data_IF_030582116458
#
_entry.id   IF_030582116458
#
_cell.length_a   1.000
_cell.length_b   1.000
_cell.length_c   1.000
_cell.angle_alpha   90.00
_cell.angle_beta   90.00
_cell.angle_gamma   90.00
#
_symmetry.space_group_name_H-M   'P 1'
#
loop_
_entity.id
_entity.type
_entity.pdbx_description
1 polymer ?
#
# COMPACT_ATOMS: atom_id res chain seq x y z
N UNK A 1 -24.63 31.26 -34.20
CA UNK A 1 -24.20 31.60 -32.57
C UNK A 1 -23.01 30.57 -32.29
N UNK A 2 -22.13 30.82 -31.92
CA UNK A 2 -20.39 29.97 -31.57
C UNK A 2 -20.79 29.55 -30.30
N UNK A 3 -21.47 28.31 -30.33
CA UNK A 3 -21.10 27.30 -29.05
C UNK A 3 -19.39 26.77 -28.54
N UNK A 4 -18.86 27.68 -27.72
CA UNK A 4 -17.96 27.85 -27.21
C UNK A 4 -17.37 26.01 -26.79
N UNK A 5 -16.51 25.67 -26.89
CA UNK A 5 -15.49 24.29 -26.53
C UNK A 5 -15.51 24.39 -25.23
N UNK A 6 -16.04 23.61 -24.27
CA UNK A 6 -15.77 23.03 -22.64
C UNK A 6 -14.35 22.71 -22.69
N UNK A 7 -13.31 23.49 -22.61
CA UNK A 7 -12.03 23.07 -21.99
C UNK A 7 -12.04 23.13 -20.70
N UNK A 8 -12.53 22.07 -19.45
CA UNK A 8 -12.14 22.08 -18.44
C UNK A 8 -11.14 20.57 -18.48
N UNK A 9 -10.27 20.48 -18.11
CA UNK A 9 -9.64 21.08 -16.89
C UNK A 9 -9.56 20.07 -15.83
N UNK A 10 -8.45 19.49 -16.42
CA UNK A 10 -7.94 17.62 -15.17
C UNK A 10 -7.84 18.64 -14.06
N UNK A 11 -8.31 18.99 -13.50
CA UNK A 11 -8.06 19.60 -11.72
C UNK A 11 -9.10 18.89 -11.03
N UNK A 12 -9.96 17.87 -11.47
CA UNK A 12 -11.13 17.24 -10.44
C UNK A 12 -10.87 15.76 -10.06
N UNK A 13 -10.28 15.55 -10.75
CA UNK A 13 -9.84 13.56 -10.85
C UNK A 13 -9.23 13.20 -9.08
N UNK A 14 -8.59 14.06 -8.44
CA UNK A 14 -7.50 13.53 -7.18
C UNK A 14 -9.34 13.56 -5.66
N UNK A 15 -9.60 14.62 -6.06
CA UNK A 15 -11.06 15.12 -4.84
C UNK A 15 -11.82 13.99 -5.29
N UNK A 16 -12.02 12.83 -6.25
CA UNK A 16 -13.32 12.20 -6.38
C UNK A 16 -12.36 10.70 -6.19
N UNK A 17 -11.06 10.43 -6.30
CA UNK A 17 -10.44 9.12 -5.94
C UNK A 17 -10.59 9.39 -4.47
N UNK A 18 -10.29 10.39 -3.87
CA UNK A 18 -10.21 10.48 -2.77
C UNK A 18 -11.59 10.31 -1.81
N UNK A 19 -12.42 10.69 -2.55
CA UNK A 19 -14.33 10.06 -2.07
C UNK A 19 -14.45 9.01 -2.29
N UNK A 20 -14.14 8.52 -3.44
CA UNK A 20 -14.15 6.93 -3.65
C UNK A 20 -13.49 6.10 -2.43
N UNK A 21 -12.73 6.30 -2.24
CA UNK A 21 -11.49 5.84 -0.91
C UNK A 21 -11.77 5.89 0.32
N UNK A 22 -12.35 6.77 0.50
CA UNK A 22 -13.13 6.80 2.04
C UNK A 22 -14.46 6.36 2.19
N UNK A 23 -15.02 6.23 0.90
CA UNK A 23 -16.42 5.38 0.75
C UNK A 23 -15.57 4.27 0.70
N UNK A 24 -15.55 3.36 0.22
CA UNK A 24 -14.98 1.87 0.61
C UNK A 24 -14.12 1.78 2.19
N UNK A 25 -13.40 2.53 2.29
CA UNK A 25 -13.03 2.76 3.56
C UNK A 25 -14.35 2.16 4.78
N UNK A 26 -15.03 3.12 4.78
CA UNK A 26 -16.26 3.43 5.91
C UNK A 26 -17.15 2.06 5.48
N UNK A 27 -17.23 1.75 4.52
CA UNK A 27 -18.43 0.40 4.46
C UNK A 27 -17.45 -0.74 4.89
N UNK A 28 -16.11 -0.84 4.37
CA UNK A 28 -15.72 -2.12 5.38
C UNK A 28 -15.44 -1.77 6.50
N UNK A 29 -15.22 -0.53 7.09
CA UNK A 29 -15.27 -0.73 8.68
C UNK A 29 -16.78 -1.00 9.56
N UNK A 30 -17.88 -0.97 8.82
CA UNK A 30 -19.40 -0.67 9.52
C UNK A 30 -19.98 -2.43 9.48
N UNK A 31 -19.01 -3.09 8.18
CA UNK A 31 -19.28 -4.21 8.24
C UNK A 31 -18.62 -5.31 9.08
N UNK A 32 -17.45 -4.68 9.22
CA UNK A 32 -16.74 -5.73 10.54
C UNK A 32 -16.66 -5.47 11.69
N UNK A 33 -17.04 -3.74 12.01
CA UNK A 33 -18.05 -3.68 13.34
C UNK A 33 -19.44 -4.71 13.49
N UNK A 34 -19.99 -4.75 12.12
CA UNK A 34 -21.14 -5.84 12.81
C UNK A 34 -20.73 -7.11 12.58
N UNK A 35 -20.14 -7.50 11.99
CA UNK A 35 -19.44 -8.73 12.04
C UNK A 35 -19.10 -8.93 13.17
N UNK A 36 -17.92 -8.50 13.74
CA UNK A 36 -16.97 -8.72 15.22
C UNK A 36 -17.88 -8.89 16.57
N UNK A 37 -19.52 -8.34 16.52
CA UNK A 37 -19.94 -8.91 17.82
C UNK A 37 -20.78 -9.72 17.74
N UNK A 38 -20.85 -10.65 16.84
CA UNK A 38 -21.74 -11.66 17.48
C UNK A 38 -21.27 -13.23 17.50
N UNK A 39 -19.64 -13.23 17.09
CA UNK A 39 -18.77 -14.24 17.20
C UNK A 39 -17.48 -14.57 17.92
N UNK A 40 -17.03 -13.27 18.82
CA UNK A 40 -15.58 -12.74 18.90
C UNK A 40 -15.25 -12.98 20.43
N UNK A 41 -16.38 -12.80 21.33
CA UNK A 41 -16.26 -12.89 22.31
C UNK A 41 -15.43 -14.13 23.06
N UNK A 42 -15.74 -15.34 22.59
CA UNK A 42 -14.67 -16.21 23.38
C UNK A 42 -13.54 -16.47 22.40
N UNK A 43 -13.22 -16.15 21.40
CA UNK A 43 -11.74 -16.43 20.88
C UNK A 43 -11.32 -14.95 21.44
N UNK A 44 -11.33 -13.79 21.28
CA UNK A 44 -10.69 -12.49 21.74
C UNK A 44 -10.23 -12.68 23.20
N UNK A 45 -10.75 -13.90 24.21
CA UNK A 45 -10.18 -13.91 25.90
C UNK A 45 -9.18 -15.27 26.04
N UNK A 46 -9.13 -16.12 25.00
CA UNK A 46 -8.47 -17.03 25.23
C UNK A 46 -7.21 -17.55 24.28
N UNK A 47 -6.69 -16.39 23.59
CA UNK A 47 -5.27 -17.28 22.92
C UNK A 47 -4.77 -15.86 21.44
N UNK A 48 -5.03 -14.77 22.20
CA UNK A 48 -4.28 -13.57 21.15
C UNK A 48 -2.91 -12.88 22.24
N UNK A 49 -2.11 -14.21 22.84
CA UNK A 49 -0.67 -14.08 23.24
C UNK A 49 0.50 -13.43 22.58
N UNK A 50 0.15 -13.53 21.06
CA UNK A 50 1.10 -12.77 20.46
C UNK A 50 -0.02 -12.01 19.30
N UNK A 51 -0.19 -10.29 19.52
CA UNK A 51 -1.54 -9.84 18.83
C UNK A 51 -0.79 -9.00 17.61
N UNK A 52 -1.55 -10.12 16.29
CA UNK A 52 -0.35 -9.66 14.93
C UNK A 52 -1.48 -8.17 14.91
N UNK A 53 -2.27 -7.64 15.57
CA UNK A 53 -2.64 -6.56 15.40
C UNK A 53 -1.45 -5.13 15.75
N UNK A 54 -0.40 -5.57 16.41
CA UNK A 54 0.32 -4.46 16.35
C UNK A 54 1.68 -4.40 15.75
N UNK A 55 1.66 -6.16 15.12
CA UNK A 55 2.43 -6.00 13.88
C UNK A 55 2.06 -5.01 12.69
N UNK A 56 0.80 -5.25 12.57
CA UNK A 56 0.18 -4.55 11.58
C UNK A 56 0.31 -2.76 11.50
N UNK A 57 0.51 -2.86 12.87
CA UNK A 57 0.36 -0.95 13.65
C UNK A 57 1.95 -0.57 13.25
N UNK A 58 2.84 -1.67 13.62
CA UNK A 58 4.75 -1.38 13.40
C UNK A 58 4.31 -1.00 12.00
N UNK A 59 3.90 -1.90 11.32
CA UNK A 59 4.36 -2.14 9.56
C UNK A 59 3.42 -0.63 9.46
N UNK A 60 2.48 -0.47 9.33
CA UNK A 60 1.82 1.08 9.24
C UNK A 60 2.27 2.03 9.09
N UNK A 61 2.74 2.25 10.75
CA UNK A 61 3.40 4.01 10.97
C UNK A 61 4.70 3.81 10.08
N UNK A 62 5.56 2.80 10.29
CA UNK A 62 6.39 2.70 8.99
C UNK A 62 6.62 2.87 7.86
N UNK A 63 5.26 2.15 6.64
CA UNK A 63 4.83 2.75 5.45
C UNK A 63 4.66 4.11 5.56
N UNK A 64 4.00 4.88 6.46
CA UNK A 64 3.72 6.29 6.55
C UNK A 64 4.94 7.18 6.56
N UNK A 65 6.10 6.90 7.28
CA UNK A 65 6.99 7.34 7.74
C UNK A 65 8.23 7.33 6.36
N UNK A 66 8.00 6.27 5.97
CA UNK A 66 9.12 6.06 4.74
C UNK A 66 8.17 6.68 3.13
N UNK A 67 6.50 6.87 3.08
CA UNK A 67 6.08 7.59 2.27
C UNK A 67 6.53 9.10 2.43
N UNK A 68 6.70 9.54 3.26
CA UNK A 68 7.00 10.89 4.12
C UNK A 68 8.33 10.91 3.64
N UNK A 69 9.23 10.17 3.86
CA UNK A 69 10.68 10.50 3.68
C UNK A 69 10.51 10.50 2.05
N UNK A 70 10.19 9.71 1.22
CA UNK A 70 10.15 9.52 -0.23
C UNK A 70 9.87 10.75 -1.23
N UNK A 71 8.82 11.77 -0.24
CA UNK A 71 7.53 12.68 -0.74
C UNK A 71 9.18 14.03 -0.30
N UNK A 72 9.72 14.01 0.47
CA UNK A 72 10.73 15.09 1.36
C UNK A 72 11.79 14.95 0.11
N UNK A 73 12.22 13.50 -0.49
CA UNK A 73 13.21 13.45 -0.93
C UNK A 73 13.16 14.00 -2.30
N UNK A 74 12.16 13.82 -3.27
CA UNK A 74 11.48 14.05 -4.44
C UNK A 74 12.18 15.53 -4.36
N UNK A 75 11.59 16.41 -3.69
CA UNK A 75 11.75 17.95 -3.51
C UNK A 75 13.28 18.18 -3.20
N UNK A 76 13.84 17.56 -2.49
CA UNK A 76 15.34 17.47 -1.96
C UNK A 76 16.34 18.06 -3.30
N UNK A 77 17.61 19.04 -3.35
CA UNK A 77 18.28 19.58 -4.17
C UNK A 77 19.54 17.93 -4.25
N UNK A 78 19.60 17.32 -3.44
CA UNK A 78 20.35 15.93 -3.20
C UNK A 78 19.39 14.87 -2.46
N UNK A 79 19.73 13.94 -3.23
CA UNK A 79 18.98 12.62 -2.51
C UNK A 79 19.94 11.93 -1.31
N UNK A 80 19.42 11.72 -0.52
CA UNK A 80 19.72 10.96 0.35
C UNK A 80 19.76 9.31 0.30
N UNK A 81 20.32 8.83 -0.90
CA UNK A 81 20.03 7.11 -1.13
C UNK A 81 20.45 6.22 0.12
N UNK A 82 21.18 6.67 1.14
CA UNK A 82 21.35 5.78 2.27
C UNK A 82 20.19 5.74 3.40
N UNK A 83 20.26 7.15 3.47
CA UNK A 83 18.50 7.27 4.78
C UNK A 83 17.83 6.39 3.91
N UNK A 84 17.30 6.83 2.63
CA UNK A 84 16.06 5.90 1.69
C UNK A 84 16.18 4.56 1.57
N UNK A 85 17.16 3.92 1.62
CA UNK A 85 17.86 2.65 1.76
C UNK A 85 17.40 1.81 3.26
N UNK A 86 18.15 2.87 4.35
CA UNK A 86 18.01 2.14 5.65
C UNK A 86 16.54 2.21 6.17
N UNK A 87 15.53 3.36 5.87
CA UNK A 87 14.47 3.34 6.12
C UNK A 87 13.71 1.97 5.57
N UNK A 88 13.87 1.77 4.38
CA UNK A 88 13.15 0.40 3.44
C UNK A 88 13.12 -0.50 3.74
N UNK A 89 14.69 -0.76 4.19
CA UNK A 89 14.68 -2.08 5.19
C UNK A 89 14.23 -2.25 6.12
N UNK A 90 14.38 -1.46 6.95
CA UNK A 90 13.32 -1.29 8.34
C UNK A 90 11.93 -1.37 8.16
N UNK A 91 11.70 -0.81 7.22
CA UNK A 91 9.93 -1.21 6.51
C UNK A 91 9.71 -2.61 6.00
N UNK A 92 10.94 -3.00 5.07
CA UNK A 92 10.60 -4.19 4.76
C UNK A 92 11.05 -5.31 6.10
N UNK A 93 12.09 -5.40 7.06
CA UNK A 93 11.76 -6.07 8.40
C UNK A 93 10.33 -6.02 9.20
N UNK A 94 9.60 -5.01 8.89
CA UNK A 94 8.41 -4.98 9.54
C UNK A 94 7.23 -5.85 8.64
N UNK A 95 7.25 -5.83 7.06
CA UNK A 95 6.48 -6.87 6.40
C UNK A 95 6.82 -7.72 6.73
N UNK A 96 8.36 -8.50 6.69
CA UNK A 96 8.42 -9.78 6.86
C UNK A 96 7.90 -10.64 8.40
N UNK A 97 7.66 -9.93 9.04
CA UNK A 97 6.96 -10.55 10.34
C UNK A 97 5.54 -10.37 10.14
N UNK A 98 4.78 -9.73 9.11
CA UNK A 98 3.62 -10.45 8.48
C UNK A 98 3.70 -11.34 7.25
N UNK A 99 4.31 -11.35 6.97
CA UNK A 99 4.46 -12.16 5.23
C UNK A 99 4.85 -14.16 6.06
N UNK A 100 5.63 -13.96 6.99
CA UNK A 100 6.00 -15.31 7.71
C UNK A 100 4.82 -15.84 7.91
N UNK A 101 4.64 -16.95 8.03
CA UNK A 101 3.53 -18.02 8.95
C UNK A 101 4.39 -17.99 10.39
N UNK A 102 3.34 -17.97 11.11
CA UNK A 102 3.74 -18.21 12.49
C UNK A 102 2.71 -18.89 12.74
N UNK A 103 2.56 -19.11 14.77
CA UNK A 103 1.18 -18.97 15.57
C UNK A 103 0.36 -17.62 15.84
N UNK A 104 1.79 -16.24 15.69
CA UNK A 104 1.32 -15.21 15.51
C UNK A 104 0.34 -14.96 14.25
N UNK A 105 1.03 -14.92 13.18
CA UNK A 105 -0.37 -14.35 11.56
C UNK A 105 -0.78 -15.83 11.20
N UNK A 106 -0.43 -16.97 11.83
CA UNK A 106 -1.45 -17.96 11.25
C UNK A 106 -2.96 -17.58 11.21
N UNK A 107 -3.52 -17.14 12.34
CA UNK A 107 -4.99 -16.36 12.26
C UNK A 107 -5.68 -15.37 10.65
N UNK A 108 -4.32 -14.58 10.24
CA UNK A 108 -4.60 -13.88 9.41
C UNK A 108 -4.25 -14.59 7.87
N UNK A 109 -3.75 -15.66 7.95
CA UNK A 109 -3.22 -16.32 7.13
C UNK A 109 -4.78 -17.05 6.54
N UNK A 110 -5.29 -17.43 7.94
CA UNK A 110 -7.21 -18.30 7.70
C UNK A 110 -8.49 -17.42 6.97
N UNK A 111 -7.82 -16.00 6.86
CA UNK A 111 -8.97 -15.17 6.66
C UNK A 111 -8.96 -14.74 5.18
N UNK A 112 -10.04 -15.16 4.21
CA UNK A 112 -10.33 -15.17 3.21
C UNK A 112 -9.59 -13.67 2.46
N UNK A 113 -8.46 -13.87 1.32
CA UNK A 113 -8.05 -12.86 0.34
C UNK A 113 -6.71 -12.45 1.31
N UNK A 114 -6.14 -12.04 2.28
CA UNK A 114 -4.85 -12.47 3.34
C UNK A 114 -3.71 -12.39 2.24
N UNK A 115 -3.76 -14.03 2.10
CA UNK A 115 -2.45 -14.25 1.72
C UNK A 115 -2.25 -13.88 0.10
N UNK A 116 -3.27 -13.32 -0.65
CA UNK A 116 -2.89 -12.47 -2.04
C UNK A 116 -2.31 -11.39 -1.76
N UNK A 117 -2.94 -10.39 -0.36
CA UNK A 117 -2.45 -9.10 -0.39
C UNK A 117 -0.96 -9.60 -0.12
N UNK A 118 -0.64 -10.56 0.90
CA UNK A 118 0.87 -10.66 1.22
C UNK A 118 1.90 -10.56 0.25
N UNK A 119 1.29 -11.83 -1.20
CA UNK A 119 1.92 -12.03 -2.22
C UNK A 119 1.92 -10.85 -3.05
N UNK A 120 1.16 -9.29 -3.30
CA UNK A 120 0.81 -8.39 -3.50
C UNK A 120 1.89 -7.47 -3.06
N UNK A 121 1.83 -7.37 -1.68
CA UNK A 121 2.72 -6.14 -0.79
C UNK A 121 4.11 -6.54 -1.22
N UNK A 122 4.16 -8.27 -0.97
CA UNK A 122 5.53 -8.78 -1.49
C UNK A 122 6.40 -8.03 -2.56
N UNK A 123 5.50 -8.30 -3.68
CA UNK A 123 5.97 -7.67 -4.98
C UNK A 123 6.29 -6.36 -5.05
N UNK A 124 5.35 -5.70 -4.28
CA UNK A 124 5.61 -4.29 -4.10
C UNK A 124 7.38 -3.98 -3.16
N UNK A 125 7.50 -4.38 -2.64
CA UNK A 125 8.62 -4.34 -1.38
C UNK A 125 9.39 -4.60 -2.46
N UNK A 126 9.97 -5.73 -3.34
CA UNK A 126 11.22 -6.09 -4.37
C UNK A 126 10.67 -4.95 -5.93
N UNK A 127 10.13 -4.22 -6.00
CA UNK A 127 10.05 -3.30 -7.07
C UNK A 127 10.72 -2.13 -6.40
N UNK A 128 10.28 -1.75 -4.66
CA UNK A 128 11.34 -0.74 -4.01
C UNK A 128 12.45 -0.66 -3.75
N UNK A 129 12.79 -2.27 -3.44
CA UNK A 129 13.99 -2.83 -3.62
C UNK A 129 15.10 -2.63 -4.89
N UNK A 130 14.40 -2.95 -5.82
CA UNK A 130 14.71 -2.78 -7.29
C UNK A 130 15.00 -1.38 -7.66
N UNK A 131 13.82 -0.49 -7.18
CA UNK A 131 14.71 1.44 -7.69
C UNK A 131 15.27 1.63 -6.98
N UNK A 132 15.61 1.28 -5.32
CA UNK A 132 16.71 1.77 -4.47
C UNK A 132 17.54 1.71 -4.84
N UNK A 133 17.75 0.51 -5.28
CA UNK A 133 19.31 -0.05 -5.51
C UNK A 133 20.20 0.45 -7.08
N UNK A 134 19.19 1.22 -7.72
CA UNK A 134 19.18 1.84 -9.32
C UNK A 134 20.39 2.91 -9.06
N UNK A 135 21.34 2.98 -9.72
CA UNK A 135 22.50 4.00 -9.80
C UNK A 135 22.08 5.49 -9.59
N UNK A 136 20.87 5.64 -10.18
CA UNK A 136 20.04 7.17 -9.86
C UNK A 136 18.81 6.74 -9.54
N UNK A 137 18.51 6.92 -8.46
CA UNK A 137 17.04 6.62 -7.86
C UNK A 137 15.91 7.73 -8.92
N UNK A 138 15.10 7.73 -10.08
CA UNK A 138 14.37 8.16 -10.49
C UNK A 138 13.15 8.05 -9.82
N UNK A 139 12.35 9.51 -9.18
CA UNK A 139 11.27 9.42 -8.67
C UNK A 139 10.06 9.54 -9.86
N UNK A 140 10.19 9.62 -11.24
CA UNK A 140 9.27 10.14 -12.56
C UNK A 140 8.34 8.56 -12.12
N UNK A 141 7.32 8.94 -11.98
CA UNK A 141 5.91 7.53 -11.99
C UNK A 141 6.06 6.94 -13.36
N UNK A 142 6.92 5.82 -13.49
CA UNK A 142 7.12 4.78 -14.92
C UNK A 142 5.80 4.01 -14.19
N UNK A 143 4.42 4.45 -15.09
CA UNK A 143 3.39 3.99 -15.50
C UNK A 143 3.39 2.79 -16.74
N UNK A 144 3.78 1.76 -16.26
CA UNK A 144 3.86 0.78 -17.25
C UNK A 144 2.38 1.15 -18.07
N UNK A 145 2.56 1.65 -19.61
CA UNK A 145 1.79 1.83 -20.19
C UNK A 145 1.50 0.54 -21.00
N UNK A 146 0.17 0.08 -20.95
CA UNK A 146 -0.27 -1.05 -21.77
C UNK A 146 -0.21 -0.66 -23.50
N UNK A 147 0.93 -1.07 -24.07
CA UNK A 147 1.29 -0.69 -25.13
C UNK A 147 0.00 -1.27 -26.01
N UNK A 148 -1.07 -0.24 -26.76
CA UNK A 148 -1.88 -1.02 -27.95
C UNK A 148 -1.03 -1.39 -28.70
N UNK A 149 -1.41 -2.32 -28.93
CA UNK A 149 -1.13 -2.99 -30.13
C UNK A 149 -2.03 -1.92 -30.95
N UNK A 150 -1.20 -1.54 -32.14
CA UNK A 150 -1.72 -0.90 -33.66
C UNK A 150 -0.43 -1.38 -34.27
N UNK A 151 -0.64 -2.62 -34.98
CA UNK A 151 0.24 -2.78 -35.88
C UNK A 151 -0.43 -4.16 -36.31
N UNK A 152 -1.14 -4.22 -36.81
CA UNK A 152 -1.38 -4.99 -38.49
C UNK A 152 -2.28 -4.73 -39.23
N UNK A 153 -2.11 -3.69 -39.96
CA UNK A 153 -2.59 -3.36 -41.48
C UNK A 153 -1.95 -4.69 -42.36
N UNK A 154 -3.05 -5.10 -42.72
CA UNK A 154 -3.48 -5.81 -43.58
C UNK A 154 -5.08 -6.03 -44.54
#
# INVERSE_FOLDING_TARGET
MKLKGFKNGSRLAIPAIFAALFLVASTVTLYYYSATLSKKGLYAIAGTQENYSWSIAKFAIKLAEFETLVEQQKNAQQVDSEDLRLKFEILYSRFYVLETVSESTQPLYAEPGYPEVVTQMHRQMDRIDTLLNSPSIDFTPHFAGHETNQALLD
#
